data_IF_897667495982
#
_entry.id   IF_897667495982
#
_cell.length_a   1.000
_cell.length_b   1.000
_cell.length_c   1.000
_cell.angle_alpha   90.00
_cell.angle_beta   90.00
_cell.angle_gamma   90.00
#
_symmetry.space_group_name_H-M   'P 1'
#
loop_
_entity.id
_entity.type
_entity.pdbx_description
1 polymer ?
#
# COMPACT_ATOMS: atom_id res chain seq x y z
N UNK A 1 -30.38 -1.45 18.90
CA UNK A 1 -30.96 -0.20 19.01
C UNK A 1 -29.06 0.55 18.55
N UNK A 2 -29.21 1.16 17.51
CA UNK A 2 -27.90 1.20 16.41
C UNK A 2 -27.38 2.46 17.57
N UNK A 3 -26.01 2.28 17.93
CA UNK A 3 -25.62 3.51 18.71
C UNK A 3 -25.70 4.54 17.91
N UNK A 4 -26.29 5.60 18.49
CA UNK A 4 -26.17 7.01 17.69
C UNK A 4 -24.52 7.21 17.31
N UNK A 5 -23.96 7.34 16.14
CA UNK A 5 -22.62 7.51 15.72
C UNK A 5 -22.26 9.36 16.36
N UNK A 6 -21.62 9.37 17.28
CA UNK A 6 -20.76 10.86 17.89
C UNK A 6 -20.96 11.77 17.05
N UNK A 7 -21.63 12.67 17.50
CA UNK A 7 -21.84 13.92 16.74
C UNK A 7 -20.82 15.37 16.37
N UNK A 8 -19.98 14.70 17.32
CA UNK A 8 -18.84 15.47 17.84
C UNK A 8 -18.12 15.28 18.60
N UNK A 9 -16.59 15.39 18.41
CA UNK A 9 -15.90 14.88 19.10
C UNK A 9 -15.49 15.14 20.71
N UNK A 10 -16.51 15.83 21.08
CA UNK A 10 -16.94 16.57 22.76
C UNK A 10 -17.49 14.74 23.16
N UNK A 11 -18.23 13.91 22.46
CA UNK A 11 -18.61 12.88 22.60
C UNK A 11 -17.55 11.69 23.22
N UNK A 12 -16.16 11.48 22.44
CA UNK A 12 -15.49 10.91 23.06
C UNK A 12 -14.75 11.29 24.64
N UNK A 13 -15.13 10.75 25.40
CA UNK A 13 -15.13 11.34 26.74
C UNK A 13 -13.67 10.95 27.62
N UNK A 14 -13.34 10.01 26.11
CA UNK A 14 -11.96 9.62 26.60
C UNK A 14 -10.10 9.95 25.77
N UNK A 15 -10.92 10.42 24.96
CA UNK A 15 -9.79 10.43 23.65
C UNK A 15 -8.67 11.76 24.46
N UNK A 16 -9.07 12.67 25.78
CA UNK A 16 -8.12 13.56 25.49
C UNK A 16 -8.36 14.09 27.25
N UNK A 17 -7.30 13.62 27.70
CA UNK A 17 -7.32 13.98 29.60
C UNK A 17 -6.69 15.13 29.45
N UNK A 18 -6.36 15.52 28.81
CA UNK A 18 -6.00 17.42 28.76
C UNK A 18 -6.39 18.31 28.24
N UNK A 19 -7.26 19.01 29.15
CA UNK A 19 -7.73 20.32 29.05
C UNK A 19 -7.50 21.47 28.10
N UNK A 20 -5.86 21.18 27.84
CA UNK A 20 -5.27 22.38 26.95
C UNK A 20 -5.22 22.01 25.87
N UNK A 21 -5.04 20.75 25.33
CA UNK A 21 -5.00 20.41 23.89
C UNK A 21 -6.92 20.28 23.04
N UNK A 22 -7.70 19.76 24.41
CA UNK A 22 -9.27 19.89 24.02
C UNK A 22 -9.29 21.41 23.20
N UNK A 23 -9.17 22.49 24.24
CA UNK A 23 -9.15 23.63 23.92
C UNK A 23 -8.58 24.04 22.47
N UNK A 24 -7.68 23.72 22.15
CA UNK A 24 -6.55 24.10 21.25
C UNK A 24 -6.96 23.36 20.12
N UNK A 25 -8.07 22.11 19.86
CA UNK A 25 -8.82 21.75 18.75
C UNK A 25 -10.04 23.14 18.53
N UNK A 26 -10.74 23.05 19.76
CA UNK A 26 -12.02 23.61 19.24
C UNK A 26 -11.55 25.07 18.90
N UNK A 27 -10.58 25.60 19.55
CA UNK A 27 -10.38 26.75 18.43
C UNK A 27 -10.02 27.04 17.33
N UNK A 28 -9.10 25.50 16.56
CA UNK A 28 -8.88 25.66 15.67
C UNK A 28 -9.80 25.16 15.00
N UNK A 29 -11.13 24.27 15.09
CA UNK A 29 -12.15 24.26 14.47
C UNK A 29 -13.13 25.41 14.26
N UNK A 30 -13.31 26.43 15.23
CA UNK A 30 -13.70 27.00 15.04
C UNK A 30 -13.05 28.53 13.91
N UNK A 31 -11.93 28.59 14.09
CA UNK A 31 -11.01 29.06 13.37
C UNK A 31 -11.14 28.44 11.82
N UNK A 32 -11.39 27.23 11.27
CA UNK A 32 -11.64 26.44 9.95
C UNK A 32 -12.37 26.52 9.21
N UNK A 33 -13.89 26.71 10.42
CA UNK A 33 -15.15 26.17 10.12
C UNK A 33 -15.53 24.92 9.52
N UNK A 34 -14.81 23.61 10.35
CA UNK A 34 -14.66 22.07 10.51
C UNK A 34 -16.42 21.67 10.12
N UNK A 35 -16.35 21.41 8.90
CA UNK A 35 -17.58 20.26 9.02
C UNK A 35 -17.48 18.99 9.21
N UNK A 36 -18.34 18.16 9.79
CA UNK A 36 -18.09 16.85 9.66
C UNK A 36 -19.00 15.82 8.78
N UNK A 37 -18.27 15.00 8.12
CA UNK A 37 -19.07 14.17 6.82
C UNK A 37 -18.50 13.14 6.81
N UNK A 38 -18.82 12.65 8.15
CA UNK A 38 -18.35 10.81 8.28
C UNK A 38 -18.89 10.31 7.23
N UNK A 39 -20.52 10.27 6.86
CA UNK A 39 -21.26 9.56 5.86
C UNK A 39 -20.31 9.23 4.27
N UNK A 40 -19.89 10.23 4.20
CA UNK A 40 -18.74 10.66 2.86
C UNK A 40 -17.71 9.90 2.94
N UNK A 41 -16.90 9.93 3.95
CA UNK A 41 -15.28 9.50 4.51
C UNK A 41 -15.53 8.02 4.83
N UNK A 42 -16.14 7.77 6.14
CA UNK A 42 -15.92 6.93 6.60
C UNK A 42 -15.51 5.44 5.80
N UNK A 43 -15.64 5.05 5.02
CA UNK A 43 -14.95 4.19 3.78
C UNK A 43 -14.13 4.28 2.78
N UNK A 44 -13.62 5.82 2.76
CA UNK A 44 -12.65 6.39 2.33
C UNK A 44 -10.78 6.47 3.39
N UNK A 45 -11.47 6.31 3.96
CA UNK A 45 -10.59 6.55 5.32
C UNK A 45 -9.39 5.01 5.62
N UNK A 46 -9.61 4.29 4.84
CA UNK A 46 -9.01 3.02 5.22
C UNK A 46 -8.80 2.07 3.60
N UNK A 47 -8.60 1.34 3.64
CA UNK A 47 -7.87 0.63 2.05
C UNK A 47 -9.32 -0.31 1.60
N UNK A 48 -10.54 -0.84 2.43
CA UNK A 48 -11.64 -1.56 2.48
C UNK A 48 -12.09 -2.04 0.82
N UNK A 49 -11.97 -0.74 0.49
CA UNK A 49 -12.51 -0.40 -1.05
C UNK A 49 -11.54 -0.38 -2.08
N UNK A 50 -10.36 -0.48 -2.00
CA UNK A 50 -9.00 -0.69 -2.57
C UNK A 50 -8.75 -1.80 -3.12
N UNK A 51 -9.22 -3.01 -2.47
CA UNK A 51 -9.40 -4.45 -3.20
C UNK A 51 -10.30 -4.40 -4.55
N UNK A 52 -10.73 -3.87 -4.81
CA UNK A 52 -11.32 -3.72 -6.17
C UNK A 52 -11.10 -2.88 -7.46
N UNK A 53 -10.11 -1.74 -6.42
CA UNK A 53 -9.20 -1.11 -7.54
C UNK A 53 -8.01 -1.45 -8.90
N UNK A 54 -8.47 -1.17 -9.82
CA UNK A 54 -7.14 -1.72 -10.62
C UNK A 54 -5.88 -0.53 -9.53
N UNK A 55 -4.61 -1.58 -9.76
CA UNK A 55 -3.26 -0.88 -8.84
C UNK A 55 -3.13 -1.22 -7.79
N UNK A 56 -4.27 -0.46 -6.96
CA UNK A 56 -4.40 -0.12 -5.85
C UNK A 56 -4.44 -1.84 -4.96
N UNK A 57 -5.46 -2.89 -5.73
CA UNK A 57 -5.38 -4.53 -5.12
C UNK A 57 -4.01 -4.86 -4.98
N UNK A 58 -3.09 -4.33 -5.82
CA UNK A 58 -1.59 -5.38 -5.79
C UNK A 58 -1.22 -5.81 -4.76
N UNK A 59 -0.92 -4.48 -3.67
CA UNK A 59 -0.30 -4.82 -2.47
C UNK A 59 -1.69 -4.24 -1.28
N UNK A 60 -1.49 -5.14 -0.44
CA UNK A 60 -2.35 -5.15 0.90
C UNK A 60 -1.44 -4.24 1.28
N UNK A 61 -1.79 -2.93 1.97
CA UNK A 61 -1.10 -1.91 2.86
C UNK A 61 -1.69 -1.66 4.02
N UNK A 62 -1.81 -2.14 4.99
CA UNK A 62 -2.61 -1.90 6.36
C UNK A 62 -2.98 -0.37 6.78
N UNK A 63 -2.04 0.60 6.87
CA UNK A 63 -1.54 1.78 6.93
C UNK A 63 -2.20 2.81 5.96
N UNK A 64 -3.26 2.44 5.05
CA UNK A 64 -3.42 3.20 3.75
C UNK A 64 -4.68 3.44 3.92
N UNK A 65 -5.17 4.51 3.33
CA UNK A 65 -6.19 4.98 2.71
C UNK A 65 -6.46 4.85 1.27
N UNK A 66 -7.86 4.12 0.81
CA UNK A 66 -8.73 4.30 -0.25
C UNK A 66 -8.10 5.45 -1.53
N UNK A 67 -7.59 5.16 -2.76
CA UNK A 67 -7.46 6.35 -4.14
C UNK A 67 -8.42 7.44 -3.63
N UNK A 68 -9.93 6.60 -3.49
CA UNK A 68 -10.87 7.46 -4.07
C UNK A 68 -11.10 8.33 -2.69
N UNK A 69 -10.67 8.44 -1.95
CA UNK A 69 -10.40 9.87 -0.67
C UNK A 69 -9.56 10.92 -1.46
N UNK A 70 -8.37 10.60 -1.85
CA UNK A 70 -7.58 11.59 -2.83
C UNK A 70 -8.02 12.36 -3.72
N UNK A 71 -9.03 11.48 -4.41
CA UNK A 71 -10.20 11.79 -6.01
C UNK A 71 -11.24 12.87 -5.32
N UNK A 72 -11.60 12.64 -4.69
CA UNK A 72 -12.52 13.93 -3.68
C UNK A 72 -12.09 14.58 -2.82
N UNK A 73 -10.85 14.66 -2.50
CA UNK A 73 -10.37 16.05 -1.94
C UNK A 73 -9.60 16.75 -3.27
N UNK A 74 -9.41 16.29 -4.62
CA UNK A 74 -8.76 17.19 -5.67
C UNK A 74 -10.15 17.62 -6.39
N UNK A 75 -11.06 16.81 -6.41
CA UNK A 75 -12.53 17.34 -6.50
C UNK A 75 -12.98 18.11 -5.95
N UNK A 76 -12.87 18.61 -4.94
CA UNK A 76 -13.40 19.73 -3.68
C UNK A 76 -12.24 20.97 -3.84
N UNK A 77 -10.48 20.64 -3.96
CA UNK A 77 -9.87 21.57 -3.81
C UNK A 77 -9.00 21.04 -4.98
N UNK A 78 -9.50 21.47 -6.51
CA UNK A 78 -8.79 21.12 -7.25
C UNK A 78 -7.25 21.99 -7.28
N UNK A 79 -6.45 21.37 -8.02
CA UNK A 79 -5.07 21.80 -8.87
C UNK A 79 -5.31 22.21 -10.36
N UNK A 80 -3.89 23.23 -10.43
CA UNK A 80 -3.50 23.63 -12.10
C UNK A 80 -3.12 22.03 -12.50
N UNK A 81 -3.65 21.50 -13.18
CA UNK A 81 -3.28 20.10 -14.17
C UNK A 81 -1.93 20.63 -14.80
N UNK A 82 -0.94 20.07 -14.90
CA UNK A 82 0.66 20.43 -15.88
C UNK A 82 0.98 21.51 -15.00
N UNK A 83 0.62 22.17 -13.86
CA UNK A 83 1.75 23.24 -13.59
C UNK A 83 1.58 23.09 -12.26
N UNK A 84 0.43 22.28 -11.31
CA UNK A 84 1.03 21.69 -9.80
C UNK A 84 1.40 19.97 -9.91
N UNK A 85 1.82 20.39 -8.52
CA UNK A 85 2.38 18.86 -8.16
C UNK A 85 1.36 18.64 -6.97
N UNK A 86 1.36 17.28 -6.77
CA UNK A 86 0.91 16.68 -6.16
C UNK A 86 1.66 15.98 -4.67
N UNK A 87 2.51 16.40 -3.55
CA UNK A 87 3.15 16.03 -2.36
C UNK A 87 2.82 15.02 -1.51
N UNK A 88 3.09 13.72 -1.38
CA UNK A 88 3.16 12.98 -0.23
C UNK A 88 4.13 12.56 0.43
N UNK A 89 4.60 13.39 1.46
CA UNK A 89 5.94 12.83 2.24
C UNK A 89 5.64 11.60 3.30
N UNK A 90 4.40 11.04 3.23
CA UNK A 90 4.71 9.29 3.64
C UNK A 90 3.40 8.73 2.80
N UNK A 91 4.05 8.21 1.69
CA UNK A 91 3.18 7.77 0.76
C UNK A 91 3.01 6.67 0.66
N UNK A 92 3.37 5.79 1.67
CA UNK A 92 3.21 4.38 1.65
C UNK A 92 3.15 3.63 0.14
N UNK A 93 2.04 2.96 0.22
CA UNK A 93 2.41 1.99 -1.05
C UNK A 93 1.67 2.82 -2.47
N UNK A 94 1.29 4.04 -1.98
CA UNK A 94 1.35 5.01 -3.19
C UNK A 94 -0.51 5.35 -3.09
N UNK A 95 -1.24 5.13 -2.35
CA UNK A 95 -2.74 5.66 -3.19
C UNK A 95 -2.92 6.79 -3.56
N UNK A 96 -1.97 7.87 -3.07
CA UNK A 96 -2.22 9.51 -3.57
C UNK A 96 -1.39 9.10 -5.03
N UNK A 97 -0.54 8.24 -4.70
CA UNK A 97 0.05 8.51 -6.52
C UNK A 97 -0.30 8.10 -7.71
N UNK A 98 -1.08 7.34 -7.03
CA UNK A 98 -1.80 6.11 -8.18
C UNK A 98 -3.68 7.24 -8.43
N UNK A 99 -4.34 7.55 -7.34
CA UNK A 99 -5.44 8.38 -7.37
C UNK A 99 -4.85 9.80 -8.38
N UNK A 100 -3.84 10.11 -8.08
CA UNK A 100 -3.44 11.49 -8.75
C UNK A 100 -2.91 11.45 -10.31
N UNK A 101 -2.10 9.86 -10.33
CA UNK A 101 -2.48 9.42 -11.80
C UNK A 101 -3.01 9.28 -12.66
N UNK A 102 -4.68 8.60 -12.09
CA UNK A 102 -5.82 8.57 -12.64
C UNK A 102 -6.48 9.90 -13.19
N UNK A 103 -6.17 10.65 -12.61
CA UNK A 103 -6.80 12.02 -13.06
C UNK A 103 -6.11 13.04 -13.73
N UNK A 104 -4.56 12.71 -14.12
CA UNK A 104 -3.79 13.47 -15.10
C UNK A 104 -2.89 14.23 -14.23
N UNK A 105 -2.95 14.29 -12.52
CA UNK A 105 -1.93 14.90 -11.51
C UNK A 105 -0.74 14.49 -11.34
N UNK A 106 0.26 15.32 -11.89
CA UNK A 106 1.87 15.10 -11.43
C UNK A 106 1.45 14.74 -10.08
N UNK A 107 2.28 14.10 -9.43
CA UNK A 107 2.76 13.91 -7.92
C UNK A 107 4.20 13.75 -7.73
N UNK A 108 4.35 13.53 -6.26
CA UNK A 108 5.75 12.90 -5.74
C UNK A 108 5.57 12.09 -4.35
N UNK A 109 5.69 11.07 -4.09
CA UNK A 109 5.81 10.41 -2.91
C UNK A 109 7.04 10.16 -2.18
N UNK A 110 7.53 10.14 -0.61
CA UNK A 110 8.18 9.89 -0.32
C UNK A 110 8.07 8.95 0.53
N UNK A 111 8.66 7.93 1.37
CA UNK A 111 8.71 6.61 2.45
C UNK A 111 10.09 5.90 2.82
N UNK A 112 9.88 5.98 4.07
CA UNK A 112 11.21 5.77 4.67
C UNK A 112 11.28 4.16 4.29
N UNK A 113 10.04 3.06 4.06
CA UNK A 113 9.85 1.71 4.22
C UNK A 113 9.99 1.80 2.36
N UNK A 114 11.27 0.56 2.07
CA UNK A 114 11.66 0.45 0.49
C UNK A 114 10.57 -0.28 -0.33
N UNK A 115 10.09 -0.80 0.46
CA UNK A 115 9.11 -1.92 0.13
C UNK A 115 7.72 -1.33 -0.02
N UNK A 116 7.06 -0.28 0.75
CA UNK A 116 6.41 0.68 0.28
C UNK A 116 6.77 1.71 -1.34
N UNK A 117 8.23 2.22 -1.27
CA UNK A 117 8.50 3.05 -1.82
C UNK A 117 8.17 1.92 -3.30
N UNK A 118 8.70 0.70 -3.14
CA UNK A 118 8.99 -0.08 -4.42
C UNK A 118 7.57 -0.36 -5.00
N UNK A 119 6.36 -0.79 -4.54
CA UNK A 119 5.03 -0.83 -4.45
C UNK A 119 4.29 0.36 -5.32
N UNK A 120 4.56 1.53 -4.78
CA UNK A 120 4.27 3.09 -5.40
C UNK A 120 5.17 3.30 -6.83
N UNK A 121 6.41 3.10 -6.70
CA UNK A 121 6.86 3.03 -7.99
C UNK A 121 6.69 2.05 -9.25
N UNK A 122 6.42 0.91 -8.96
CA UNK A 122 5.96 -0.51 -9.83
C UNK A 122 4.12 -0.03 -9.95
N UNK A 123 3.74 0.22 -9.37
CA UNK A 123 1.83 0.70 -9.45
C UNK A 123 2.08 1.93 -10.36
N UNK A 124 2.48 2.74 -10.17
CA UNK A 124 3.15 4.20 -10.57
C UNK A 124 3.43 4.00 -12.17
N UNK A 125 3.58 3.12 -12.80
CA UNK A 125 4.34 3.06 -13.86
C UNK A 125 3.68 3.19 -15.15
N UNK A 126 3.48 4.14 -16.52
CA UNK A 126 2.66 3.50 -17.50
C UNK A 126 3.18 2.47 -18.45
N UNK A 127 2.52 1.49 -18.37
CA UNK A 127 2.39 0.00 -19.12
C UNK A 127 3.09 -0.32 -20.47
N UNK A 128 3.65 0.20 -21.13
CA UNK A 128 4.22 -0.23 -22.40
C UNK A 128 3.64 -1.97 -22.97
N UNK A 129 3.07 -2.25 -23.74
CA UNK A 129 3.33 -3.30 -24.73
C UNK A 129 4.38 -4.38 -24.40
N UNK A 130 5.58 -3.50 -25.01
CA UNK A 130 6.73 -4.14 -24.50
C UNK A 130 7.09 -4.15 -23.31
N UNK A 131 6.66 -3.61 -22.46
CA UNK A 131 6.73 -4.09 -20.82
C UNK A 131 6.21 -4.88 -20.45
N UNK A 132 5.22 -5.41 -20.72
CA UNK A 132 4.27 -6.40 -20.26
C UNK A 132 4.55 -7.54 -20.94
N UNK A 133 5.14 -7.60 -22.12
CA UNK A 133 5.73 -8.59 -22.66
C UNK A 133 6.79 -8.99 -22.15
N UNK A 134 8.51 -8.44 -21.53
CA UNK A 134 9.29 -8.19 -21.16
C UNK A 134 8.88 -9.61 -19.91
N UNK A 135 7.82 -8.58 -18.92
CA UNK A 135 7.28 -9.30 -18.03
C UNK A 135 6.45 -10.87 -17.60
N UNK A 136 5.94 -11.05 -18.75
CA UNK A 136 5.45 -11.76 -19.14
C UNK A 136 6.34 -13.45 -19.77
N UNK A 137 7.66 -12.84 -20.18
CA UNK A 137 8.72 -13.83 -20.51
C UNK A 137 9.56 -14.24 -19.72
N UNK A 138 9.69 -13.09 -18.44
CA UNK A 138 10.22 -13.74 -16.84
C UNK A 138 9.54 -14.43 -16.27
N UNK A 139 8.27 -14.24 -16.06
CA UNK A 139 7.17 -15.44 -15.73
C UNK A 139 6.97 -16.55 -15.87
N UNK A 140 7.13 -16.82 -17.48
CA UNK A 140 7.25 -17.97 -18.17
C UNK A 140 8.47 -18.64 -17.86
N UNK A 141 9.56 -18.08 -17.95
CA UNK A 141 10.89 -18.93 -17.62
C UNK A 141 10.86 -19.24 -16.24
N UNK A 142 10.26 -18.30 -14.88
CA UNK A 142 10.08 -19.18 -13.75
C UNK A 142 9.26 -20.27 -13.98
N UNK A 143 8.45 -20.18 -14.82
CA UNK A 143 6.94 -21.21 -14.21
C UNK A 143 7.55 -22.80 -15.01
N UNK A 144 8.36 -22.49 -16.13
CA UNK A 144 8.53 -23.36 -16.62
C UNK A 144 9.73 -24.33 -16.50
N UNK A 145 10.66 -23.90 -15.78
CA UNK A 145 12.33 -24.43 -15.01
C UNK A 145 11.32 -25.45 -13.89
N UNK A 146 11.93 -26.84 -13.66
CA UNK A 146 11.42 -27.35 -12.23
C UNK A 146 11.75 -26.71 -11.02
N UNK A 147 11.09 -26.91 -10.26
CA UNK A 147 11.49 -25.93 -8.44
C UNK A 147 12.67 -26.65 -7.85
N UNK A 148 13.97 -26.66 -8.80
CA UNK A 148 15.35 -27.65 -7.67
C UNK A 148 14.69 -26.67 -6.16
N UNK A 149 14.82 -27.67 -5.47
CA UNK A 149 15.10 -27.53 -4.22
C UNK A 149 16.45 -28.17 -3.68
N UNK A 150 17.43 -27.24 -4.13
CA UNK A 150 18.70 -27.14 -3.34
C UNK A 150 18.56 -27.16 -2.21
N UNK A 151 19.46 -28.29 -1.00
CA UNK A 151 20.24 -27.96 -0.29
C UNK A 151 19.68 -27.26 0.90
N UNK A 152 18.15 -27.27 2.04
CA UNK A 152 17.95 -26.73 2.83
C UNK A 152 19.00 -26.12 4.07
N UNK A 153 19.45 -24.98 3.92
CA UNK A 153 20.32 -24.60 4.68
C UNK A 153 19.42 -24.01 6.08
N UNK A 154 18.97 -24.41 6.60
CA UNK A 154 18.41 -24.62 8.38
C UNK A 154 19.08 -22.81 9.10
N UNK A 155 20.33 -22.47 8.72
CA UNK A 155 20.52 -21.23 9.58
C UNK A 155 19.89 -20.17 9.42
N UNK A 156 19.12 -19.67 7.72
CA UNK A 156 18.36 -18.72 8.00
C UNK A 156 17.17 -18.95 8.81
N UNK A 157 16.95 -17.82 9.64
CA UNK A 157 16.02 -17.46 10.51
C UNK A 157 14.29 -16.98 10.05
N UNK A 158 14.53 -16.82 8.58
CA UNK A 158 12.96 -16.68 7.75
C UNK A 158 12.81 -18.26 7.67
N UNK A 159 13.31 -19.27 7.17
CA UNK A 159 12.79 -20.31 7.18
C UNK A 159 11.84 -20.76 7.85
N UNK A 160 11.85 -20.65 9.61
CA UNK A 160 10.75 -20.99 10.94
C UNK A 160 9.10 -20.32 10.20
N UNK A 161 9.33 -19.16 9.55
CA UNK A 161 7.81 -18.31 9.42
C UNK A 161 6.90 -19.52 7.95
N UNK A 162 7.96 -19.88 7.33
CA UNK A 162 7.23 -20.79 6.57
C UNK A 162 6.83 -22.58 6.00
N UNK A 163 6.07 -22.97 5.83
CA UNK A 163 5.55 -24.17 5.33
C UNK A 163 6.86 -24.53 4.47
N UNK A 164 7.91 -25.98 4.75
CA UNK A 164 9.13 -26.29 4.51
C UNK A 164 9.15 -26.55 2.97
N UNK A 165 7.61 -26.96 2.28
CA UNK A 165 7.67 -27.03 0.62
C UNK A 165 7.43 -25.14 0.01
N UNK A 166 6.45 -24.66 0.95
CA UNK A 166 6.91 -22.94 0.26
C UNK A 166 8.12 -22.30 0.40
N UNK A 167 8.68 -22.74 1.45
CA UNK A 167 10.05 -21.79 1.47
C UNK A 167 10.43 -22.34 0.94
N UNK A 168 11.18 -23.66 0.28
CA UNK A 168 11.69 -24.06 -0.54
C UNK A 168 11.63 -23.83 -2.16
N UNK A 169 10.45 -22.94 -2.38
CA UNK A 169 9.81 -22.43 -4.06
C UNK A 169 10.55 -21.16 -3.85
N UNK A 170 9.69 -20.73 -2.67
CA UNK A 170 10.28 -18.83 -2.31
C UNK A 170 11.62 -18.88 -2.71
N UNK A 171 12.76 -19.52 -2.12
CA UNK A 171 14.22 -19.54 -2.29
C UNK A 171 14.67 -19.57 -3.82
N UNK A 172 14.09 -20.80 -4.19
CA UNK A 172 14.12 -21.05 -5.58
C UNK A 172 13.59 -20.13 -7.00
N UNK A 173 12.72 -19.32 -6.40
CA UNK A 173 11.88 -18.36 -7.26
C UNK A 173 13.12 -17.17 -7.18
N UNK A 174 13.05 -16.53 -5.77
CA UNK A 174 14.30 -15.80 -5.69
C UNK A 174 15.50 -15.76 -6.69
N UNK A 175 16.11 -16.93 -6.25
CA UNK A 175 17.43 -17.14 -7.29
C UNK A 175 17.33 -16.76 -8.54
N UNK A 176 16.09 -17.48 -9.13
CA UNK A 176 15.74 -17.10 -10.60
C UNK A 176 15.43 -16.00 -10.77
N UNK A 177 14.89 -14.86 -9.74
CA UNK A 177 14.69 -13.28 -10.22
C UNK A 177 15.77 -12.78 -10.04
N UNK A 178 17.41 -13.13 -9.70
CA UNK A 178 18.38 -12.39 -9.12
C UNK A 178 19.43 -12.35 -10.53
N UNK A 179 18.71 -13.45 -11.62
CA UNK A 179 19.41 -13.44 -12.44
C UNK A 179 18.55 -12.06 -13.53
N UNK A 180 17.57 -11.61 -13.49
CA UNK A 180 16.96 -10.58 -14.48
C UNK A 180 17.91 -9.45 -14.27
N UNK A 181 17.54 -9.05 -15.05
CA UNK A 181 18.71 -7.56 -15.84
C UNK A 181 18.05 -6.15 -14.46
N UNK A 182 18.99 -5.64 -14.04
CA UNK A 182 18.23 -4.73 -13.32
C UNK A 182 17.36 -3.70 -14.33
N UNK A 183 16.20 -3.03 -13.43
CA UNK A 183 15.41 -2.13 -14.17
C UNK A 183 14.11 -2.37 -13.97
N UNK A 184 12.71 -2.01 -13.95
CA UNK A 184 11.83 -2.14 -14.16
C UNK A 184 11.11 -3.68 -14.11
N UNK A 185 11.56 -4.27 -14.70
CA UNK A 185 10.94 -6.15 -15.13
C UNK A 185 11.44 -6.57 -13.76
N UNK A 186 12.90 -6.00 -13.37
CA UNK A 186 13.41 -6.62 -11.67
C UNK A 186 12.59 -6.04 -10.56
N UNK A 187 12.26 -4.80 -10.36
CA UNK A 187 11.21 -4.14 -9.51
C UNK A 187 10.39 -4.90 -10.27
N UNK A 188 9.34 -5.30 -10.89
CA UNK A 188 8.02 -5.50 -10.72
C UNK A 188 8.28 -7.06 -10.13
N UNK A 189 8.83 -7.90 -10.69
CA UNK A 189 8.82 -9.21 -10.18
C UNK A 189 9.35 -9.49 -9.30
N UNK A 190 10.00 -8.51 -7.99
CA UNK A 190 10.62 -8.51 -7.02
C UNK A 190 9.23 -7.85 -6.64
N UNK A 191 8.67 -7.41 -6.53
CA UNK A 191 7.10 -6.29 -5.87
C UNK A 191 6.42 -7.79 -5.72
N UNK A 192 6.25 -8.70 -7.09
CA UNK A 192 4.71 -9.38 -7.26
C UNK A 192 5.82 -10.74 -6.23
N UNK A 193 6.89 -11.27 -5.89
CA UNK A 193 7.42 -12.17 -5.07
C UNK A 193 7.11 -12.00 -3.71
N UNK A 194 7.86 -10.11 -3.28
CA UNK A 194 7.22 -9.93 -1.70
C UNK A 194 5.70 -9.92 -1.08
N UNK A 195 5.01 -9.77 -2.82
CA UNK A 195 3.44 -9.45 -2.35
C UNK A 195 2.98 -10.89 -2.16
N UNK A 196 3.48 -11.79 -2.24
CA UNK A 196 2.58 -13.07 -2.06
C UNK A 196 3.58 -14.22 -0.64
N UNK A 197 4.57 -13.56 -0.16
CA UNK A 197 5.03 -13.57 1.15
C UNK A 197 4.31 -14.15 2.18
N UNK A 198 3.59 -13.03 2.90
CA UNK A 198 2.34 -13.20 3.50
C UNK A 198 1.71 -14.78 3.65
N UNK A 199 1.05 -14.66 2.44
CA UNK A 199 0.19 -15.67 1.59
C UNK A 199 1.18 -17.24 2.01
N UNK A 200 2.06 -17.14 1.30
CA UNK A 200 2.71 -18.47 1.52
C UNK A 200 3.55 -18.55 2.95
N UNK A 201 3.07 -18.04 4.34
CA UNK A 201 4.31 -18.34 5.07
C UNK A 201 3.18 -18.49 6.43
N UNK A 202 3.50 -19.09 7.67
CA UNK A 202 2.72 -19.52 8.71
C UNK A 202 2.17 -18.12 9.28
N UNK A 203 2.77 -17.20 8.70
CA UNK A 203 2.38 -16.18 9.48
C UNK A 203 1.39 -15.08 9.15
N UNK A 204 0.43 -14.36 10.01
CA UNK A 204 -0.82 -13.43 9.05
C UNK A 204 -0.38 -11.86 9.86
N UNK A 205 -0.07 -10.75 9.21
CA UNK A 205 -0.12 -9.55 10.03
C UNK A 205 -1.60 -9.67 10.98
N UNK A 206 -1.13 -8.84 12.64
CA UNK A 206 -2.42 -8.66 12.71
C UNK A 206 -2.01 -7.12 13.04
N UNK A 207 -3.05 -6.26 13.44
CA UNK A 207 -3.20 -5.17 13.19
C UNK A 207 -2.20 -4.42 14.32
N UNK A 208 -1.84 -5.25 15.66
CA UNK A 208 -1.50 -5.04 17.00
C UNK A 208 0.08 -5.29 16.82
N UNK A 209 0.46 -5.89 15.20
CA UNK A 209 1.92 -6.18 15.41
C UNK A 209 2.23 -7.99 15.53
N UNK A 210 1.85 -8.93 14.61
CA UNK A 210 2.15 -10.10 14.39
C UNK A 210 1.58 -10.81 15.63
N UNK A 211 0.27 -11.02 15.38
CA UNK A 211 -0.34 -12.32 15.78
C UNK A 211 0.73 -13.38 15.57
N UNK A 212 0.72 -14.60 16.55
CA UNK A 212 1.25 -16.01 16.32
C UNK A 212 0.66 -16.77 15.27
#
# INVERSE_FOLDING_TARGET
MPEKEPSSWLDVKEAFFNSKVAKSFERLERTFGSKVEISAFAKLVNTSISSKQPFHRWVRYREGYAGDLVKEILRRYPVRIGKDYVVDPMSGSGSTLIACKEVGIDSIGLDVNPFAVLAGNVKGVRYSKKALSDILQVFEAVIKLPLKTGPFNNSNYLAKYFPSKNYKVLVSIKKRLEEVRKGFVKDFVKLALLSILEDCSNRKKDGNGFAT
#
